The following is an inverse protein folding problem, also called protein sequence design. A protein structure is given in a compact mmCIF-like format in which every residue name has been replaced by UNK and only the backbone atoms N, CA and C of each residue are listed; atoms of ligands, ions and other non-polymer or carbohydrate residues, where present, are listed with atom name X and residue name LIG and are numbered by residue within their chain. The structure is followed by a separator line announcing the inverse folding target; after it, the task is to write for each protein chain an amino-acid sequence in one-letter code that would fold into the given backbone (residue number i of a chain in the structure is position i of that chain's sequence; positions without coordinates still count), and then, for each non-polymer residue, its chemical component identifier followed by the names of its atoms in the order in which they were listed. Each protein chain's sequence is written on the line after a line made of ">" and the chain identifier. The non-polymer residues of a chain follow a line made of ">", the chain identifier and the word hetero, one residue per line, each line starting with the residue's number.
data_IF_566520086406
#
_entry.id   IF_566520086406
#
_cell.length_a   1.000
_cell.length_b   1.000
_cell.length_c   1.000
_cell.angle_alpha   90.00
_cell.angle_beta   90.00
_cell.angle_gamma   90.00
#
_symmetry.space_group_name_H-M   'P 1'
#
loop_
_entity.id
_entity.type
_entity.pdbx_description
1 polymer ?
#
# COMPACT_ATOMS: atom_id res chain seq x y z
N UNK A 1 -9.88 27.09 -1.42
CA UNK A 1 -8.42 26.95 -1.20
C UNK A 1 -7.76 27.79 -2.25
N UNK A 2 -6.51 27.69 -1.39
CA UNK A 2 -5.56 29.02 -2.01
C UNK A 2 -4.85 28.62 -3.47
N UNK A 3 -4.46 29.18 -4.07
CA UNK A 3 -3.75 29.00 -5.35
C UNK A 3 -2.61 27.85 -5.65
N UNK A 4 -2.50 26.89 -5.76
CA UNK A 4 -1.37 25.92 -5.62
C UNK A 4 -0.99 24.87 -7.34
N UNK A 5 0.08 24.70 -7.41
CA UNK A 5 0.44 23.90 -8.36
C UNK A 5 -0.30 22.33 -8.23
N UNK A 6 -1.47 22.05 -8.79
CA UNK A 6 -2.33 21.21 -9.27
C UNK A 6 -1.62 19.82 -9.98
N UNK A 7 -1.42 18.77 -9.45
CA UNK A 7 -0.92 17.64 -10.22
C UNK A 7 -2.69 17.01 -10.68
N UNK A 8 -3.06 17.06 -11.73
CA UNK A 8 -4.23 16.50 -12.34
C UNK A 8 -3.91 15.32 -13.41
N UNK A 9 -4.86 14.81 -13.97
CA UNK A 9 -4.74 13.34 -14.94
C UNK A 9 -3.78 14.05 -15.66
N UNK A 10 -3.88 15.30 -16.37
CA UNK A 10 -3.54 15.95 -17.83
C UNK A 10 -2.41 16.70 -17.39
N UNK A 11 -1.87 16.78 -16.36
CA UNK A 11 -0.82 17.49 -15.83
C UNK A 11 -0.66 18.59 -14.91
N UNK A 12 0.25 19.61 -14.88
CA UNK A 12 0.40 20.62 -14.00
C UNK A 12 -0.74 21.63 -14.50
N UNK A 13 -1.61 22.03 -13.61
CA UNK A 13 -2.00 23.37 -13.48
C UNK A 13 -2.03 24.69 -12.04
N UNK A 14 -1.68 25.67 -12.60
CA UNK A 14 -1.37 26.80 -11.50
C UNK A 14 -2.80 27.27 -11.18
N UNK A 15 -3.75 27.08 -10.44
CA UNK A 15 -4.94 27.19 -9.57
C UNK A 15 -5.48 26.85 -8.76
N UNK A 16 -6.97 26.33 -8.45
CA UNK A 16 -7.77 26.20 -7.37
C UNK A 16 -8.63 25.17 -7.81
N UNK A 17 -8.81 23.88 -6.77
CA UNK A 17 -9.47 22.94 -6.43
C UNK A 17 -10.91 23.39 -5.98
N UNK A 18 -12.00 22.74 -6.57
CA UNK A 18 -13.44 23.09 -6.18
C UNK A 18 -13.88 21.86 -6.18
N UNK A 19 -14.38 21.41 -4.70
CA UNK A 19 -15.32 20.57 -4.40
C UNK A 19 -16.71 21.26 -3.67
N UNK A 20 -17.42 20.22 -3.73
CA UNK A 20 -18.79 20.09 -2.78
C UNK A 20 -18.97 18.56 -2.57
N UNK A 21 -20.01 18.33 -1.49
CA UNK A 21 -19.69 17.21 -0.60
C UNK A 21 -19.16 16.20 -0.78
N UNK A 22 -18.05 16.61 -0.65
CA UNK A 22 -16.57 15.54 -0.53
C UNK A 22 -15.76 15.48 -1.98
N UNK A 23 -16.78 15.96 -3.49
CA UNK A 23 -16.62 15.40 -4.62
C UNK A 23 -15.57 16.48 -5.50
N UNK A 24 -14.69 16.62 -6.08
CA UNK A 24 -13.99 17.33 -7.32
C UNK A 24 -15.19 17.94 -8.11
N UNK A 25 -15.49 19.29 -8.27
CA UNK A 25 -17.02 19.83 -9.11
C UNK A 25 -16.15 20.58 -10.39
N UNK A 26 -14.65 21.20 -10.05
CA UNK A 26 -13.97 21.56 -11.01
C UNK A 26 -12.50 22.31 -10.75
N UNK A 27 -11.43 22.52 -11.52
CA UNK A 27 -10.25 22.30 -10.76
C UNK A 27 -9.98 23.66 -12.39
N UNK A 28 -10.35 25.12 -11.62
CA UNK A 28 -9.86 26.00 -12.31
C UNK A 28 -8.45 26.58 -12.30
N UNK A 29 -7.75 26.80 -13.67
CA UNK A 29 -6.65 27.28 -13.98
C UNK A 29 -5.86 26.98 -14.98
N UNK A 30 -4.68 27.84 -15.20
CA UNK A 30 -4.28 27.58 -16.39
C UNK A 30 -3.06 26.49 -16.21
N UNK A 31 -2.67 25.53 -17.58
CA UNK A 31 -1.25 24.84 -16.96
C UNK A 31 -0.31 25.66 -17.22
N UNK A 32 0.50 24.84 -15.95
CA UNK A 32 1.94 25.68 -15.75
C UNK A 32 3.11 24.71 -15.66
N UNK A 33 4.57 25.19 -15.87
CA UNK A 33 5.15 24.36 -15.09
C UNK A 33 6.01 24.76 -13.17
N UNK A 34 5.59 23.74 -12.85
CA UNK A 34 5.07 24.07 -11.06
C UNK A 34 7.33 24.59 -11.09
N UNK A 35 8.20 24.33 -12.07
CA UNK A 35 9.15 25.14 -11.71
C UNK A 35 9.62 26.63 -12.23
N UNK A 36 8.10 27.34 -12.61
CA UNK A 36 8.47 28.28 -13.01
C UNK A 36 7.89 29.22 -11.68
N UNK A 37 7.01 28.87 -10.87
CA UNK A 37 6.63 29.33 -9.21
C UNK A 37 7.15 29.22 -8.19
N UNK A 38 6.83 29.36 -7.05
CA UNK A 38 6.87 29.04 -5.83
C UNK A 38 5.55 28.81 -5.08
N UNK A 39 4.66 28.81 -5.72
CA UNK A 39 3.58 27.96 -5.34
C UNK A 39 4.01 26.79 -5.07
N UNK A 40 2.82 26.10 -3.48
CA UNK A 40 2.84 25.03 -2.68
C UNK A 40 2.21 23.58 -3.94
N UNK A 41 2.67 22.38 -3.61
CA UNK A 41 1.79 21.12 -4.99
C UNK A 41 0.64 21.27 -3.80
N UNK A 42 -0.10 20.69 -4.85
CA UNK A 42 -1.20 19.60 -4.54
C UNK A 42 -1.43 18.82 -5.34
N UNK A 43 -1.06 17.35 -5.12
CA UNK A 43 -0.98 16.07 -5.38
C UNK A 43 -2.31 15.23 -5.34
N UNK A 44 -2.73 14.63 -5.80
CA UNK A 44 -3.82 13.06 -5.58
C UNK A 44 -3.16 12.60 -3.92
N UNK A 45 -4.46 12.46 -3.12
CA UNK A 45 -4.11 11.97 -2.17
C UNK A 45 -3.39 10.86 -2.06
N UNK A 46 -2.58 10.58 -0.89
CA UNK A 46 -1.58 8.77 -1.04
C UNK A 46 -2.66 7.68 -0.72
N UNK A 47 -2.54 7.04 -1.48
CA UNK A 47 -3.07 5.30 -1.35
C UNK A 47 -2.05 4.54 -1.16
N UNK A 48 -2.34 3.57 -0.06
CA UNK A 48 -1.26 2.94 0.83
C UNK A 48 -2.32 1.07 0.81
N UNK A 49 -1.65 0.16 0.17
CA UNK A 49 -2.34 -0.63 0.19
C UNK A 49 -1.92 -2.20 0.94
N UNK A 50 -0.90 -1.98 1.60
CA UNK A 50 0.01 -2.84 2.76
C UNK A 50 0.33 -2.16 4.07
N UNK A 51 -0.72 -2.18 4.68
CA UNK A 51 -0.82 -1.23 6.18
C UNK A 51 -0.92 -2.44 7.63
N UNK A 52 -0.19 -3.14 8.20
CA UNK A 52 -0.15 -3.83 9.50
C UNK A 52 -0.45 -3.20 10.38
N UNK A 53 -0.59 -1.61 10.37
CA UNK A 53 -0.20 -0.92 11.59
C UNK A 53 0.21 0.44 11.38
N UNK A 54 0.45 1.39 12.96
CA UNK A 54 0.69 2.43 12.73
C UNK A 54 0.12 3.19 14.17
N UNK A 55 1.20 4.16 14.67
CA UNK A 55 0.62 4.75 15.79
C UNK A 55 0.76 4.31 17.03
N UNK A 56 1.64 2.84 17.57
CA UNK A 56 1.85 2.16 18.22
C UNK A 56 0.40 1.26 18.41
N UNK A 57 -0.16 0.60 17.16
CA UNK A 57 -1.09 0.13 17.35
C UNK A 57 -1.10 -1.17 15.85
N UNK A 58 -1.86 -2.20 16.04
CA UNK A 58 -1.40 -3.00 14.72
C UNK A 58 -2.95 -3.91 14.63
N UNK A 59 -3.48 -4.12 13.35
CA UNK A 59 -4.37 -4.29 12.74
C UNK A 59 -4.77 -5.64 13.62
N UNK A 60 -4.01 -6.06 13.96
CA UNK A 60 -4.18 -7.70 14.42
C UNK A 60 -5.23 -7.48 16.10
N UNK A 61 -4.55 -5.95 16.25
CA UNK A 61 -5.67 -5.68 17.86
C UNK A 61 -7.44 -5.12 17.48
N UNK A 62 -7.68 -5.46 16.67
CA UNK A 62 -9.23 -5.63 16.57
C UNK A 62 -9.84 -4.41 16.52
N UNK A 63 -11.16 -3.77 16.29
CA UNK A 63 -11.63 -2.31 16.09
C UNK A 63 -11.02 -1.60 16.77
N UNK A 64 -10.52 -1.71 18.50
CA UNK A 64 -9.98 -0.85 19.06
C UNK A 64 -8.88 0.10 18.38
N UNK A 65 -8.17 -0.73 17.60
CA UNK A 65 -6.83 -0.32 16.75
C UNK A 65 -6.90 1.05 15.81
N UNK A 66 -8.14 0.68 15.13
CA UNK A 66 -8.17 1.11 13.57
C UNK A 66 -8.39 2.65 13.75
N UNK A 67 -8.99 3.30 14.44
CA UNK A 67 -9.00 5.03 14.37
C UNK A 67 -7.79 5.40 14.87
N UNK A 68 -6.98 4.79 15.21
CA UNK A 68 -5.35 5.15 15.83
C UNK A 68 -4.84 5.07 14.65
N UNK A 69 -5.09 3.69 13.84
CA UNK A 69 -3.86 3.56 12.81
C UNK A 69 -4.01 4.62 11.90
N UNK A 70 -5.85 4.47 11.61
CA UNK A 70 -6.20 5.56 10.34
C UNK A 70 -6.05 7.28 10.41
N UNK A 71 -5.82 7.30 11.46
CA UNK A 71 -5.91 8.81 12.09
C UNK A 71 -3.66 9.29 11.67
N UNK A 72 -3.54 8.04 12.12
CA UNK A 72 -1.52 8.33 12.32
C UNK A 72 -1.48 8.71 10.90
N UNK A 73 -1.93 7.65 9.76
CA UNK A 73 -1.25 7.79 8.42
C UNK A 73 -1.89 8.82 7.75
N UNK A 74 -3.57 9.58 8.18
CA UNK A 74 -3.16 10.82 7.50
C UNK A 74 -2.55 11.94 7.93
N UNK A 75 -2.12 12.11 8.62
CA UNK A 75 -1.05 12.77 9.04
C UNK A 75 0.02 12.85 8.38
N UNK A 76 0.61 11.70 7.53
CA UNK A 76 1.25 11.72 7.01
C UNK A 76 1.10 11.35 5.30
N UNK A 77 -0.21 11.92 4.81
CA UNK A 77 -0.83 12.00 3.26
C UNK A 77 -1.34 11.01 2.93
N UNK A 78 -2.11 9.83 3.98
CA UNK A 78 -2.44 8.57 3.56
C UNK A 78 -3.89 9.15 3.38
N UNK A 79 -4.44 9.15 2.23
CA UNK A 79 -5.72 9.54 2.39
C UNK A 79 -7.11 8.41 2.22
N UNK A 80 -6.18 7.17 2.04
CA UNK A 80 -7.31 6.03 2.10
C UNK A 80 -5.95 4.56 1.69
N UNK A 81 -6.27 3.61 2.56
CA UNK A 81 -5.65 2.55 2.85
C UNK A 81 -6.27 1.06 2.87
N UNK A 82 -5.77 -0.14 2.39
CA UNK A 82 -5.97 -1.67 3.03
C UNK A 82 -5.56 -1.83 4.30
N UNK A 83 -6.44 -2.05 5.14
CA UNK A 83 -6.32 -2.94 6.60
C UNK A 83 -5.51 -4.06 6.08
N UNK A 84 -3.99 -4.12 6.43
CA UNK A 84 -3.88 -5.53 6.25
C UNK A 84 -3.30 -6.59 7.17
N UNK A 85 -3.97 -7.78 7.27
CA UNK A 85 -3.52 -8.80 8.11
C UNK A 85 -2.24 -9.36 8.47
N UNK A 86 -1.93 -10.12 9.28
CA UNK A 86 -0.92 -10.77 9.40
C UNK A 86 -1.32 -12.73 9.55
N UNK A 87 -0.52 -13.10 9.43
CA UNK A 87 -0.72 -14.80 9.21
C UNK A 87 -1.03 -15.26 10.58
N UNK A 88 -2.14 -15.58 11.07
CA UNK A 88 -2.44 -15.77 12.19
C UNK A 88 -3.24 -16.94 12.31
N UNK A 89 -4.28 -17.70 13.61
CA UNK A 89 -5.32 -18.43 13.60
C UNK A 89 -6.34 -18.50 12.87
N UNK A 90 -7.07 -19.10 12.05
CA UNK A 90 -8.14 -18.75 11.24
C UNK A 90 -9.19 -18.06 12.08
N UNK A 91 -9.57 -18.40 13.25
CA UNK A 91 -10.40 -18.06 13.97
C UNK A 91 -10.08 -16.27 14.42
N UNK A 92 -9.05 -16.05 14.53
CA UNK A 92 -8.23 -14.68 14.88
C UNK A 92 -8.09 -13.32 13.67
N UNK A 93 -8.28 -14.44 12.60
CA UNK A 93 -8.50 -14.18 11.09
C UNK A 93 -9.27 -13.41 10.44
N UNK A 94 -10.85 -14.67 11.21
CA UNK A 94 -12.09 -14.00 11.31
C UNK A 94 -12.60 -13.39 11.71
N UNK A 95 -12.05 -12.99 13.48
CA UNK A 95 -12.21 -12.13 14.11
C UNK A 95 -12.03 -10.47 13.53
N UNK A 96 -10.59 -10.44 13.19
CA UNK A 96 -10.15 -9.21 12.89
C UNK A 96 -11.00 -8.91 11.50
N UNK A 97 -11.43 -9.59 10.65
CA UNK A 97 -11.95 -9.15 8.98
C UNK A 97 -13.29 -8.88 9.36
N UNK A 98 -14.13 -9.25 10.53
CA UNK A 98 -15.64 -8.53 10.62
C UNK A 98 -15.26 -7.48 11.49
N UNK A 99 -14.38 -7.26 12.53
CA UNK A 99 -13.87 -5.76 12.22
C UNK A 99 -13.88 -4.63 11.75
N UNK A 100 -13.15 -4.93 10.42
CA UNK A 100 -12.72 -4.62 9.82
C UNK A 100 -13.59 -4.06 8.33
N UNK A 101 -14.80 -5.73 8.64
CA UNK A 101 -15.50 -5.50 7.79
C UNK A 101 -16.76 -4.04 8.05
N UNK A 102 -17.18 -4.10 9.22
CA UNK A 102 -17.81 -3.16 9.96
C UNK A 102 -17.62 -1.99 9.99
N UNK A 103 -15.91 -1.41 10.26
CA UNK A 103 -14.82 -0.10 9.99
C UNK A 103 -15.12 0.11 8.26
N UNK A 104 -15.09 -0.39 7.41
CA UNK A 104 -15.12 0.06 6.12
C UNK A 104 -16.17 0.89 5.99
N UNK A 105 -17.57 0.53 6.65
CA UNK A 105 -18.60 1.30 5.90
C UNK A 105 -19.14 2.34 6.10
N UNK A 106 -17.96 3.59 7.39
CA UNK A 106 -17.98 4.26 7.63
C UNK A 106 -16.44 5.34 7.91
N UNK A 107 -16.22 6.16 7.48
CA UNK A 107 -14.83 6.75 7.52
C UNK A 107 -15.48 7.62 8.76
N UNK A 108 -14.10 7.42 10.53
CA UNK A 108 -14.27 8.10 11.64
C UNK A 108 -13.76 9.62 10.73
N UNK A 109 -14.14 10.76 11.05
CA UNK A 109 -13.92 12.12 11.19
C UNK A 109 -12.35 12.01 11.79
N UNK A 110 -11.46 12.76 10.48
CA UNK A 110 -10.20 13.17 10.86
C UNK A 110 -8.95 11.72 10.35
N UNK A 111 -9.96 10.79 9.85
CA UNK A 111 -9.02 9.74 9.28
C UNK A 111 -9.06 9.30 7.86
N UNK A 112 -8.15 8.57 7.37
CA UNK A 112 -7.81 8.22 6.15
C UNK A 112 -9.17 6.99 6.16
N UNK A 113 -9.66 6.76 4.85
CA UNK A 113 -10.87 5.52 4.79
C UNK A 113 -10.06 4.68 4.23
N UNK A 114 -10.23 3.70 5.08
CA UNK A 114 -10.45 1.58 4.43
C UNK A 114 -11.04 1.31 3.70
N UNK A 115 -10.51 0.76 2.64
CA UNK A 115 -10.96 0.38 1.07
C UNK A 115 -11.29 -1.05 1.06
N UNK A 116 -10.61 -1.21 2.22
CA UNK A 116 -11.26 -3.09 2.30
C UNK A 116 -9.67 -3.73 3.10
N UNK A 117 -9.70 -5.10 2.71
CA UNK A 117 -8.46 -5.93 3.32
C UNK A 117 -7.87 -6.26 2.41
N UNK A 118 -6.09 -5.88 2.61
CA UNK A 118 -5.69 -7.24 2.12
C UNK A 118 -4.79 -8.07 2.69
N UNK A 119 -5.34 -9.35 2.77
CA UNK A 119 -4.96 -10.83 3.37
C UNK A 119 -3.80 -11.06 3.33
N UNK A 120 -2.87 -10.93 3.88
CA UNK A 120 -1.13 -11.21 3.50
C UNK A 120 -1.30 -12.36 4.63
N UNK A 121 -0.84 -13.70 4.74
CA UNK A 121 -1.11 -14.75 4.77
C UNK A 121 -2.96 -15.14 4.88
N UNK A 122 -2.95 -16.05 5.35
CA UNK A 122 -1.58 -17.26 5.62
C UNK A 122 -1.64 -18.29 4.40
N UNK A 123 -1.52 -17.91 3.44
CA UNK A 123 -1.99 -18.79 2.11
C UNK A 123 -0.56 -18.31 1.70
N UNK A 124 0.20 -18.81 2.49
CA UNK A 124 2.13 -18.58 1.99
C UNK A 124 3.07 -19.63 2.26
N UNK A 125 4.04 -19.33 1.56
CA UNK A 125 4.73 -20.65 2.15
C UNK A 125 5.86 -20.78 3.29
N UNK A 126 5.44 -21.25 3.92
CA UNK A 126 6.42 -21.79 5.14
C UNK A 126 7.89 -21.59 5.25
N UNK A 127 8.46 -21.78 4.46
CA UNK A 127 9.95 -21.46 4.01
C UNK A 127 10.24 -20.13 3.87
N UNK A 128 8.90 -19.32 3.76
CA UNK A 128 9.01 -17.87 3.51
C UNK A 128 8.70 -16.90 4.12
N UNK A 129 8.52 -17.63 5.30
CA UNK A 129 7.60 -16.33 6.09
C UNK A 129 8.30 -14.94 5.94
N UNK A 130 9.15 -15.01 6.12
CA UNK A 130 10.03 -13.31 6.28
C UNK A 130 9.28 -13.26 8.10
N UNK A 131 8.57 -11.98 8.27
CA UNK A 131 8.01 -11.51 10.08
C UNK A 131 6.65 -12.47 10.19
N UNK A 132 6.22 -12.98 8.98
CA UNK A 132 5.03 -13.55 9.29
C UNK A 132 5.22 -14.41 10.11
N UNK A 133 4.33 -14.71 11.02
CA UNK A 133 3.86 -15.35 12.25
C UNK A 133 4.08 -17.06 11.37
N UNK A 134 4.49 -17.96 12.02
CA UNK A 134 4.00 -19.46 11.34
C UNK A 134 2.55 -20.26 11.53
N UNK A 135 2.04 -19.74 11.06
CA UNK A 135 0.62 -20.05 11.01
C UNK A 135 0.28 -20.48 9.63
N UNK A 136 1.11 -20.27 8.13
CA UNK A 136 0.72 -20.16 7.27
C UNK A 136 0.43 -21.86 6.78
N UNK A 137 -0.66 -22.29 5.97
CA UNK A 137 -1.55 -23.18 5.23
C UNK A 137 -1.99 -22.73 3.58
N UNK A 138 -2.38 -24.24 3.83
CA UNK A 138 -2.54 -24.32 2.09
C UNK A 138 -4.28 -23.87 1.88
N UNK A 139 -4.60 -22.37 1.33
CA UNK A 139 -5.72 -22.41 0.65
C UNK A 139 -6.55 -23.40 0.64
N UNK A 140 -7.97 -23.01 1.43
CA UNK A 140 -9.10 -23.81 0.71
C UNK A 140 -10.03 -23.01 0.67
N UNK A 141 -11.08 -23.12 -0.94
CA UNK A 141 -11.73 -22.19 -1.60
C UNK A 141 -13.03 -22.31 -0.74
N UNK A 142 -13.41 -22.81 0.65
CA UNK A 142 -14.15 -22.67 1.52
C UNK A 142 -14.42 -22.02 2.89
N UNK A 143 -12.56 -21.76 2.72
CA UNK A 143 -12.30 -20.80 4.13
C UNK A 143 -11.99 -19.44 3.33
N UNK A 144 -11.49 -19.24 2.41
CA UNK A 144 -11.80 -17.89 1.42
C UNK A 144 -13.10 -17.19 1.39
N UNK A 145 -14.20 -18.25 0.75
CA UNK A 145 -15.12 -17.91 0.84
C UNK A 145 -15.65 -17.38 2.17
N UNK A 146 -15.77 -18.23 3.50
CA UNK A 146 -15.51 -17.63 4.66
C UNK A 146 -15.51 -16.23 4.88
N UNK A 147 -13.94 -16.20 4.76
CA UNK A 147 -13.12 -14.49 4.98
C UNK A 147 -13.81 -13.63 4.22
N UNK A 148 -14.56 -14.38 2.79
CA UNK A 148 -14.89 -12.57 1.72
C UNK A 148 -16.28 -12.63 2.24
N UNK A 149 -17.07 -13.56 3.47
CA UNK A 149 -18.44 -13.25 3.40
C UNK A 149 -17.99 -12.04 5.03
N UNK A 150 -16.85 -11.83 5.66
CA UNK A 150 -17.11 -11.21 6.44
C UNK A 150 -16.07 -9.48 6.74
N UNK A 151 -15.69 -9.58 5.58
CA UNK A 151 -15.01 -8.26 4.71
C UNK A 151 -15.17 -8.29 3.92
N UNK A 152 -14.53 -6.73 2.76
CA UNK A 152 -14.49 -6.48 1.30
C UNK A 152 -12.75 -6.88 1.60
N UNK A 153 -12.33 -7.80 0.84
CA UNK A 153 -11.21 -8.22 0.78
C UNK A 153 -11.12 -7.86 -0.68
N UNK A 154 -9.67 -7.51 -0.93
CA UNK A 154 -9.16 -6.57 -2.52
C UNK A 154 -8.28 -7.13 -2.58
N UNK A 155 -7.50 -7.88 -2.16
CA UNK A 155 -6.12 -7.98 -1.89
C UNK A 155 -5.59 -9.24 -1.80
N UNK A 156 -4.98 -10.32 -1.54
CA UNK A 156 -4.84 -11.77 -1.20
C UNK A 156 -3.33 -11.74 -1.72
N UNK A 157 -2.40 -11.73 -0.90
CA UNK A 157 -0.99 -12.27 -0.91
C UNK A 157 -0.91 -13.62 -0.85
N UNK A 158 -0.43 -14.84 -1.97
CA UNK A 158 -0.53 -16.05 -2.14
C UNK A 158 0.60 -16.57 -2.71
N UNK A 159 1.51 -18.00 -2.04
CA UNK A 159 2.35 -18.43 -2.97
C UNK A 159 2.11 -19.04 -3.88
N UNK A 160 2.08 -19.04 -5.35
CA UNK A 160 1.66 -19.51 -5.82
C UNK A 160 2.32 -21.65 -6.42
N UNK A 161 3.48 -21.51 -5.90
CA UNK A 161 4.07 -23.06 -5.72
C UNK A 161 2.85 -23.94 -5.02
N UNK A 162 2.51 -23.59 -4.18
CA UNK A 162 1.69 -24.47 -2.94
C UNK A 162 0.18 -25.33 -4.07
N UNK A 163 0.34 -26.66 -3.70
CA UNK A 163 -0.48 -27.34 -4.73
C UNK A 163 -1.88 -27.11 -4.17
N UNK A 164 -2.40 -26.55 -5.57
CA UNK A 164 -4.09 -26.09 -5.52
C UNK A 164 -4.55 -24.57 -5.43
N UNK A 165 -2.83 -23.81 -5.42
CA UNK A 165 -3.37 -22.02 -5.31
C UNK A 165 -3.56 -21.83 -6.40
N UNK A 166 -3.55 -22.27 -8.13
CA UNK A 166 -3.61 -22.07 -9.27
C UNK A 166 -4.94 -21.86 -9.40
N UNK A 167 -5.72 -22.73 -8.89
CA UNK A 167 -6.85 -23.21 -9.22
C UNK A 167 -7.59 -21.95 -8.22
N UNK A 168 -7.07 -21.88 -7.41
CA UNK A 168 -7.48 -20.51 -6.30
C UNK A 168 -7.92 -19.10 -6.93
N UNK A 169 -5.90 -18.81 -7.25
CA UNK A 169 -6.14 -17.07 -7.66
C UNK A 169 -6.75 -17.15 -9.85
N UNK A 170 -6.79 -18.47 -10.02
CA UNK A 170 -7.86 -18.25 -11.74
C UNK A 170 -9.36 -17.84 -10.79
N UNK A 171 -9.84 -18.40 -10.01
CA UNK A 171 -11.41 -18.58 -9.72
C UNK A 171 -11.56 -16.94 -9.06
N UNK A 172 -10.60 -16.62 -8.12
CA UNK A 172 -10.77 -15.51 -7.34
C UNK A 172 -10.79 -14.35 -7.74
N UNK A 173 -9.34 -14.40 -8.89
CA UNK A 173 -9.23 -13.08 -9.99
C UNK A 173 -10.35 -13.01 -10.57
N UNK A 174 -10.89 -13.86 -11.28
CA UNK A 174 -12.15 -14.01 -12.22
C UNK A 174 -13.18 -13.06 -11.26
N UNK A 175 -13.32 -12.78 -9.90
CA UNK A 175 -14.28 -12.36 -9.39
C UNK A 175 -13.58 -10.95 -8.49
N UNK A 176 -12.53 -10.30 -9.36
CA UNK A 176 -11.99 -9.31 -9.63
C UNK A 176 -11.14 -9.17 -8.19
N UNK A 177 -10.75 -10.14 -7.54
CA UNK A 177 -10.31 -9.68 -5.89
C UNK A 177 -8.23 -9.85 -6.69
N UNK A 178 -7.95 -9.07 -6.16
CA UNK A 178 -6.04 -8.89 -6.73
C UNK A 178 -5.49 -10.24 -5.75
N UNK A 179 -4.71 -10.95 -7.04
CA UNK A 179 -4.25 -11.91 -6.26
C UNK A 179 -2.66 -11.18 -6.79
N UNK A 180 -1.96 -11.21 -5.21
CA UNK A 180 -0.10 -10.76 -5.46
C UNK A 180 0.71 -12.04 -5.54
N UNK A 181 1.27 -12.47 -5.45
CA UNK A 181 2.18 -13.41 -5.70
C UNK A 181 3.42 -12.70 -4.13
N UNK A 182 3.47 -13.18 -3.70
CA UNK A 182 4.75 -12.76 -2.40
C UNK A 182 4.95 -14.72 -1.41
N UNK A 183 5.46 -13.99 -0.71
CA UNK A 183 5.94 -14.84 0.64
C UNK A 183 6.56 -16.57 0.15
N UNK A 184 7.33 -16.75 -1.00
CA UNK A 184 6.99 -17.62 -2.22
C UNK A 184 8.63 -17.93 -2.28
N UNK A 185 8.77 -19.57 -2.02
CA UNK A 185 9.66 -20.30 -3.08
C UNK A 185 9.83 -20.04 -4.21
N UNK A 186 8.45 -20.28 -5.03
CA UNK A 186 8.26 -20.52 -5.95
C UNK A 186 9.40 -19.96 -7.26
N UNK A 187 9.31 -20.93 -8.48
CA UNK A 187 10.49 -20.98 -9.26
C UNK A 187 9.78 -19.79 -10.70
N UNK A 188 10.71 -19.08 -11.25
CA UNK A 188 9.95 -18.19 -12.42
C UNK A 188 9.34 -18.98 -13.59
N UNK A 189 8.66 -20.11 -13.58
CA UNK A 189 7.52 -20.77 -14.33
C UNK A 189 6.83 -20.86 -13.72
N UNK A 190 6.49 -20.75 -12.44
CA UNK A 190 5.27 -21.06 -11.31
C UNK A 190 5.09 -19.47 -10.95
N UNK A 191 5.84 -18.75 -11.52
CA UNK A 191 5.48 -17.06 -10.88
C UNK A 191 4.86 -16.76 -12.39
N UNK A 192 5.29 -17.16 -13.89
CA UNK A 192 4.38 -16.90 -14.90
C UNK A 192 3.21 -17.46 -14.91
N UNK A 193 3.04 -18.61 -14.60
CA UNK A 193 1.94 -19.41 -14.69
C UNK A 193 0.65 -19.35 -14.16
N UNK A 194 0.96 -18.30 -12.68
CA UNK A 194 0.35 -17.35 -11.62
C UNK A 194 -0.19 -16.25 -12.43
N UNK A 195 0.62 -15.53 -13.21
CA UNK A 195 0.06 -14.37 -13.48
C UNK A 195 -0.81 -14.94 -15.30
N UNK A 196 -0.66 -16.01 -15.87
CA UNK A 196 -2.04 -16.69 -17.13
C UNK A 196 -2.88 -17.18 -16.06
N UNK A 197 -2.78 -17.39 -14.70
CA UNK A 197 -3.66 -18.04 -14.31
C UNK A 197 -4.40 -16.75 -13.59
N UNK A 198 -4.13 -15.46 -13.59
CA UNK A 198 -4.85 -14.15 -13.30
C UNK A 198 -4.20 -13.76 -11.90
N UNK A 199 -2.73 -13.79 -12.09
CA UNK A 199 -2.82 -12.74 -10.60
C UNK A 199 -1.99 -11.69 -11.28
N UNK A 200 -2.30 -10.63 -10.64
CA UNK A 200 -2.19 -9.20 -11.18
C UNK A 200 -1.17 -8.75 -10.87
N UNK A 201 -0.24 -8.69 -9.82
CA UNK A 201 0.64 -8.21 -8.59
C UNK A 201 1.80 -8.68 -7.91
N UNK A 202 2.84 -8.67 -7.25
CA UNK A 202 3.74 -8.96 -6.70
C UNK A 202 3.72 -8.29 -5.27
N UNK A 203 3.72 -9.13 -4.28
CA UNK A 203 3.84 -8.09 -2.52
C UNK A 203 5.33 -7.78 -2.99
N UNK A 204 5.37 -6.87 -1.95
CA UNK A 204 6.78 -5.88 -1.47
C UNK A 204 7.95 -6.63 -1.85
N UNK A 205 7.96 -6.50 -3.85
CA UNK A 205 9.20 -7.10 -4.85
C UNK A 205 10.32 -6.96 -3.82
N UNK A 206 11.29 -7.97 -4.33
CA UNK A 206 12.40 -8.34 -3.81
C UNK A 206 12.32 -8.99 -2.54
N UNK A 207 11.10 -8.58 -1.65
CA UNK A 207 11.24 -8.98 0.02
C UNK A 207 10.38 -10.52 -0.07
N UNK A 208 11.00 -11.60 0.29
CA UNK A 208 10.48 -12.72 0.59
C UNK A 208 9.80 -13.73 -0.65
N UNK A 209 10.90 -13.58 -1.22
CA UNK A 209 10.98 -13.85 -2.70
C UNK A 209 11.88 -14.63 -3.09
N UNK A 210 12.24 -15.88 -4.32
CA UNK A 210 13.21 -16.33 -4.87
C UNK A 210 13.66 -15.34 -5.43
N UNK A 211 15.19 -14.89 -5.26
CA UNK A 211 15.75 -14.22 -6.05
C UNK A 211 16.09 -14.42 -7.43
N UNK A 212 16.46 -12.80 -8.08
CA UNK A 212 16.72 -13.22 -9.69
C UNK A 212 18.56 -13.69 -9.66
N UNK A 213 18.71 -14.82 -10.31
CA UNK A 213 20.09 -15.36 -10.81
C UNK A 213 19.61 -15.20 -12.75
N UNK A 214 20.76 -15.40 -12.97
CA UNK A 214 20.35 -15.29 -14.65
C UNK A 214 20.26 -16.94 -15.46
N UNK A 215 20.22 -17.58 -14.85
CA UNK A 215 19.98 -19.44 -14.97
C UNK A 215 18.76 -19.63 -14.61
N UNK A 216 18.46 -18.94 -13.38
CA UNK A 216 17.23 -19.34 -12.24
C UNK A 216 16.69 -18.20 -11.78
N UNK A 217 16.01 -17.54 -12.85
CA UNK A 217 15.57 -16.11 -12.53
C UNK A 217 14.52 -15.87 -11.35
N UNK A 218 13.39 -16.48 -10.97
CA UNK A 218 12.66 -17.09 -9.30
C UNK A 218 11.98 -16.20 -10.29
N UNK A 219 11.34 -15.57 -8.91
CA UNK A 219 9.99 -14.73 -8.99
C UNK A 219 10.03 -13.49 -8.87
N UNK A 220 11.72 -12.89 -7.97
CA UNK A 220 12.09 -11.34 -8.91
C UNK A 220 12.13 -11.32 -10.69
N UNK A 221 12.63 -12.76 -11.12
CA UNK A 221 13.02 -12.08 -12.57
C UNK A 221 11.81 -12.16 -13.12
N UNK A 222 10.43 -13.28 -12.88
CA UNK A 222 9.02 -13.27 -13.61
C UNK A 222 8.38 -11.95 -13.33
N UNK A 223 8.75 -11.12 -12.41
CA UNK A 223 7.95 -10.14 -11.64
C UNK A 223 8.83 -8.72 -12.62
N UNK A 224 10.09 -8.49 -12.88
CA UNK A 224 10.93 -7.82 -13.72
C UNK A 224 10.59 -8.20 -15.14
N UNK A 225 10.34 -9.17 -15.72
CA UNK A 225 9.91 -9.47 -16.64
C UNK A 225 8.81 -9.39 -17.66
N UNK A 226 7.68 -9.68 -16.77
CA UNK A 226 6.39 -9.76 -17.34
C UNK A 226 5.13 -8.65 -16.47
N UNK A 227 5.78 -7.94 -15.18
CA UNK A 227 4.33 -7.27 -13.91
C UNK A 227 4.64 -6.11 -14.91
N UNK A 228 2.94 -6.24 -15.24
CA UNK A 228 2.78 -4.88 -15.11
C UNK A 228 2.15 -3.60 -14.05
N UNK A 229 1.81 -4.58 -12.87
CA UNK A 229 1.85 -3.79 -11.49
C UNK A 229 2.77 -5.00 -10.34
N UNK A 230 3.35 -4.25 -9.72
CA UNK A 230 4.19 -4.27 -8.58
C UNK A 230 4.33 -3.39 -7.43
N UNK A 231 4.56 -4.04 -5.85
CA UNK A 231 4.33 -3.21 -4.69
C UNK A 231 5.87 -3.13 -4.34
N UNK A 232 6.52 -2.33 -3.77
CA UNK A 232 7.44 -1.63 -3.73
C UNK A 232 7.78 -1.12 -2.35
N UNK A 233 8.96 -1.09 -1.39
CA UNK A 233 8.76 -0.38 0.09
C UNK A 233 9.90 0.44 -0.32
N UNK A 234 9.78 1.82 -0.72
CA UNK A 234 10.55 2.89 -1.02
C UNK A 234 11.48 3.28 0.31
N UNK A 235 11.79 2.42 1.61
CA UNK A 235 11.98 3.49 2.51
C UNK A 235 14.03 3.73 2.73
N UNK A 236 14.29 2.86 1.23
CA UNK A 236 15.72 2.61 1.07
C UNK A 236 16.51 1.84 1.56
N UNK A 237 15.98 1.15 2.93
CA UNK A 237 16.24 0.15 3.85
C UNK A 237 16.21 -1.44 2.94
N UNK A 238 14.70 -2.00 2.88
CA UNK A 238 14.01 -2.89 2.20
C UNK A 238 14.85 -2.77 0.79
N UNK A 239 14.82 -2.04 0.08
CA UNK A 239 15.17 -2.15 -1.33
C UNK A 239 16.36 -0.78 -1.95
N UNK A 240 17.60 -1.41 -2.05
CA UNK A 240 18.76 -0.83 -2.49
C UNK A 240 17.83 0.36 -3.28
N UNK A 241 18.43 1.53 -3.61
CA UNK A 241 18.16 2.46 -4.71
C UNK A 241 18.01 1.98 -5.75
N UNK A 242 19.76 1.29 -6.07
CA UNK A 242 19.83 0.70 -7.26
C UNK A 242 18.64 -0.12 -7.77
N UNK A 243 18.14 -1.16 -7.09
CA UNK A 243 17.32 -2.19 -7.15
C UNK A 243 15.67 -1.53 -7.67
N UNK A 244 15.53 -0.70 -6.50
CA UNK A 244 14.39 0.54 -7.03
C UNK A 244 14.70 1.01 -9.00
N UNK A 245 15.61 1.33 -8.88
CA UNK A 245 15.98 2.10 -10.41
C UNK A 245 15.59 1.05 -11.48
N UNK A 246 15.67 -0.24 -11.35
CA UNK A 246 15.81 -1.09 -11.67
C UNK A 246 14.26 -2.15 -12.10
N UNK A 247 13.51 -1.97 -10.93
CA UNK A 247 12.19 -2.10 -11.13
C UNK A 247 11.53 -1.07 -11.67
N UNK A 248 12.05 0.45 -11.63
CA UNK A 248 11.09 1.64 -11.94
C UNK A 248 11.22 1.36 -13.87
N UNK A 249 12.04 0.88 -14.03
CA UNK A 249 12.33 0.75 -15.59
C UNK A 249 12.09 -0.65 -15.99
N UNK A 250 10.97 -1.44 -15.37
CA UNK A 250 10.81 -3.10 -15.84
C UNK A 250 9.45 -3.06 -15.79
N UNK A 251 8.72 -2.46 -14.27
CA UNK A 251 7.71 -2.60 -14.42
C UNK A 251 6.51 -1.17 -14.33
N UNK A 252 6.10 -1.12 -15.46
CA UNK A 252 5.20 0.23 -15.72
C UNK A 252 4.26 0.70 -14.84
N UNK A 253 3.49 0.65 -14.03
CA UNK A 253 2.43 0.60 -12.58
C UNK A 253 3.45 0.00 -11.42
N UNK A 254 4.93 0.72 -11.44
CA UNK A 254 5.27 -0.09 -10.50
C UNK A 254 4.57 0.73 -9.21
N UNK A 255 3.82 0.63 -8.19
CA UNK A 255 3.85 1.26 -6.97
C UNK A 255 4.10 1.44 -5.95
N UNK A 256 3.87 2.28 -4.54
CA UNK A 256 4.48 2.14 -3.24
C UNK A 256 3.36 2.14 -2.22
N UNK A 257 4.17 1.29 -1.28
CA UNK A 257 3.54 1.25 -0.28
C UNK A 257 4.32 0.94 1.58
N UNK A 258 3.96 1.42 1.96
CA UNK A 258 4.40 1.59 3.32
C UNK A 258 5.21 0.10 4.12
N UNK A 259 4.14 -0.79 3.91
CA UNK A 259 4.30 -2.08 4.81
C UNK A 259 4.72 -2.16 5.82
N UNK A 260 3.82 -0.67 6.53
CA UNK A 260 3.86 -0.14 8.16
C UNK A 260 3.52 -0.42 9.36
N UNK A 261 3.94 -0.92 10.27
CA UNK A 261 4.00 -1.79 10.96
C UNK A 261 3.70 -0.73 12.29
N UNK A 262 3.04 -1.06 13.93
CA UNK A 262 2.72 -0.50 14.74
C UNK A 262 3.59 0.58 15.15
N UNK A 263 5.00 0.58 14.99
CA UNK A 263 5.91 1.78 15.01
C UNK A 263 6.18 2.78 14.07
N UNK A 264 5.28 2.85 12.75
CA UNK A 264 5.16 3.80 12.17
C UNK A 264 4.52 5.14 13.06
N UNK A 265 5.13 6.16 12.75
CA UNK A 265 4.86 7.23 13.56
C UNK A 265 5.00 7.73 15.24
N UNK A 266 5.89 6.54 15.26
CA UNK A 266 6.16 6.21 17.11
C UNK A 266 7.90 6.60 17.00
N UNK A 267 8.31 6.70 18.42
CA UNK A 267 9.41 6.98 18.93
C UNK A 267 10.23 5.56 18.65
N UNK A 268 11.51 5.59 18.72
CA UNK A 268 12.33 4.44 18.94
C UNK A 268 11.78 3.47 20.08
N UNK A 269 11.70 2.14 19.98
CA UNK A 269 10.83 1.31 21.14
C UNK A 269 10.56 0.05 20.27
N UNK A 270 9.41 -0.77 21.32
CA UNK A 270 9.33 -1.97 21.48
C UNK A 270 7.84 -2.22 20.91
N UNK A 271 7.29 -2.70 19.82
CA UNK A 271 5.48 -2.62 19.17
C UNK A 271 5.36 -4.23 18.67
N UNK A 272 4.39 -4.16 18.38
CA UNK A 272 3.57 -5.71 18.05
C UNK A 272 3.53 -5.15 16.57
N UNK A 273 3.87 -6.57 16.00
CA UNK A 273 3.62 -7.00 14.38
C UNK A 273 2.87 -8.60 14.55
N UNK A 274 1.48 -8.61 14.78
CA UNK A 274 0.87 -9.92 14.93
C UNK A 274 1.25 -10.37 16.13
N UNK A 275 1.23 -11.67 16.05
CA UNK A 275 2.15 -12.36 17.71
C UNK A 275 3.47 -11.64 17.90
N UNK A 276 4.14 -11.50 16.96
CA UNK A 276 5.81 -11.41 17.00
C UNK A 276 5.85 -9.83 18.28
N UNK A 277 6.52 -9.37 18.67
CA UNK A 277 7.50 -8.33 19.34
C UNK A 277 8.78 -7.84 18.42
N UNK A 278 8.28 -6.61 17.97
CA UNK A 278 9.81 -6.13 17.18
C UNK A 278 10.03 -4.99 17.83
N UNK A 279 11.38 -4.40 17.07
CA UNK A 279 12.01 -3.30 17.78
C UNK A 279 12.28 -2.56 17.26
N UNK A 280 12.12 -1.06 16.91
CA UNK A 280 12.15 0.26 15.95
C UNK A 280 13.46 0.63 16.44
N UNK A 281 14.52 0.62 15.55
CA UNK A 281 15.84 0.90 15.49
C UNK A 281 16.51 1.60 14.54
N UNK A 282 17.28 2.72 14.40
CA UNK A 282 18.06 2.78 12.95
C UNK A 282 17.31 2.97 12.07
N UNK A 283 16.06 3.19 12.14
CA UNK A 283 15.28 3.56 11.14
C UNK A 283 14.25 2.72 10.51
N UNK A 284 14.64 1.43 11.00
CA UNK A 284 13.88 0.45 10.47
C UNK A 284 13.23 -0.41 11.88
N UNK A 285 12.41 -1.54 11.35
CA UNK A 285 12.03 -2.96 12.58
C UNK A 285 12.71 -3.99 12.18
N UNK A 286 12.63 -4.52 13.47
CA UNK A 286 13.60 -5.80 13.55
C UNK A 286 13.31 -6.83 14.50
N UNK A 287 12.91 -8.31 13.71
CA UNK A 287 12.78 -9.22 15.29
C UNK A 287 13.69 -9.43 15.80
N UNK A 288 14.01 -10.44 16.74
CA UNK A 288 15.01 -10.48 17.81
C UNK A 288 16.31 -10.82 17.07
N UNK A 289 16.07 -11.82 15.78
CA UNK A 289 17.13 -12.68 15.26
C UNK A 289 17.92 -11.55 14.11
N UNK A 290 17.51 -10.08 14.34
CA UNK A 290 17.91 -9.01 12.97
C UNK A 290 17.40 -9.29 11.42
N UNK A 291 15.96 -10.12 11.69
CA UNK A 291 15.19 -10.02 10.38
C UNK A 291 14.61 -9.06 10.36
N UNK A 292 14.52 -7.65 9.13
CA UNK A 292 13.47 -7.09 8.55
C UNK A 292 12.22 -7.04 8.97
N UNK A 293 11.27 -6.57 9.67
CA UNK A 293 9.61 -7.04 10.12
C UNK A 293 8.97 -5.90 9.64
N UNK A 294 8.26 -5.70 8.82
CA UNK A 294 7.59 -4.40 8.26
C UNK A 294 8.52 -3.34 8.12
N UNK A 295 8.15 -2.06 7.83
CA UNK A 295 8.84 -1.01 8.10
C UNK A 295 8.22 0.17 8.93
N UNK A 296 8.47 1.29 8.98
CA UNK A 296 8.43 2.34 9.66
C UNK A 296 8.10 3.57 8.89
N UNK A 297 7.76 3.35 7.80
CA UNK A 297 7.85 4.44 6.89
C UNK A 297 6.38 5.04 6.18
N UNK A 298 6.49 6.04 6.00
CA UNK A 298 5.03 6.98 6.14
C UNK A 298 5.29 7.19 4.70
N UNK A 299 3.81 7.44 3.90
CA UNK A 299 3.73 7.69 2.01
C UNK A 299 4.04 9.26 2.04
N UNK A 300 4.57 10.28 2.94
CA UNK A 300 5.34 11.64 2.47
C UNK A 300 6.60 11.49 1.76
N UNK A 301 6.86 10.35 3.31
CA UNK A 301 8.67 9.87 3.43
C UNK A 301 9.16 9.11 2.36
N UNK A 302 7.65 7.94 2.12
CA UNK A 302 7.92 7.55 0.50
C UNK A 302 8.38 8.02 -0.49
N UNK A 303 7.44 9.88 -0.69
CA UNK A 303 7.79 10.78 -1.97
C UNK A 303 8.61 11.33 -1.82
N UNK A 304 9.17 11.95 -0.82
CA UNK A 304 10.40 12.32 -0.43
C UNK A 304 11.86 11.41 -0.96
N UNK A 305 11.77 9.93 -0.67
CA UNK A 305 12.73 8.88 -1.08
C UNK A 305 12.81 8.95 -2.87
N UNK A 306 11.13 8.89 -3.09
CA UNK A 306 11.29 8.53 -5.14
C UNK A 306 12.07 9.83 -5.63
N UNK A 307 11.43 10.94 -5.22
CA UNK A 307 12.08 12.60 -5.40
C UNK A 307 13.66 12.18 -5.22
N UNK A 308 14.32 11.64 -3.83
CA UNK A 308 15.60 12.17 -3.92
C UNK A 308 16.30 10.70 -4.57
N UNK A 309 15.78 9.80 -5.28
CA UNK A 309 16.61 9.11 -5.86
C UNK A 309 16.16 9.32 -7.80
N UNK A 310 15.76 10.73 -7.76
CA UNK A 310 16.08 10.98 -9.34
C UNK A 310 14.57 11.05 -9.77
N UNK A 311 13.23 10.71 -9.29
CA UNK A 311 11.79 11.08 -9.65
C UNK A 311 11.48 12.53 -9.89
N UNK A 312 10.70 12.60 -11.31
CA UNK A 312 10.07 13.66 -11.16
C UNK A 312 8.83 13.96 -9.74
N UNK A 313 8.16 14.97 -8.89
CA UNK A 313 7.50 14.72 -8.62
C UNK A 313 5.91 14.31 -8.96
N UNK A 314 5.62 14.13 -10.31
CA UNK A 314 4.65 14.02 -10.94
C UNK A 314 4.43 12.43 -10.86
N UNK A 315 5.54 11.95 -11.38
CA UNK A 315 6.12 10.48 -11.02
C UNK A 315 5.80 9.70 -9.78
N UNK A 316 6.61 10.49 -8.73
CA UNK A 316 6.46 9.84 -7.67
C UNK A 316 4.70 9.59 -7.05
N UNK A 317 4.24 10.73 -7.16
CA UNK A 317 2.57 10.93 -6.84
C UNK A 317 2.11 9.67 -7.52
N UNK A 318 2.21 9.80 -9.02
CA UNK A 318 1.73 8.71 -9.72
C UNK A 318 1.55 6.98 -9.02
N UNK A 319 2.74 6.70 -7.93
CA UNK A 319 3.39 5.38 -7.48
C UNK A 319 2.99 5.46 -5.98
N UNK A 320 2.40 6.48 -5.80
CA UNK A 320 1.54 6.75 -4.53
C UNK A 320 0.31 7.05 -4.18
N UNK A 321 -0.74 6.98 -5.57
CA UNK A 321 -1.74 7.16 -5.87
C UNK A 321 -2.59 6.86 -7.09
N UNK A 322 -2.43 7.16 -8.28
CA UNK A 322 -2.83 6.64 -9.39
C UNK A 322 -2.48 5.37 -9.27
N UNK A 323 -1.85 4.45 -9.59
CA UNK A 323 -1.05 3.24 -9.30
C UNK A 323 -1.77 2.02 -8.35
N UNK A 324 -1.86 2.91 -7.03
CA UNK A 324 -2.66 1.90 -6.57
C UNK A 324 -3.88 2.08 -6.68
N UNK A 325 -4.33 2.97 -7.12
CA UNK A 325 -5.71 2.77 -7.57
C UNK A 325 -6.19 2.34 -8.46
N UNK A 326 -5.50 2.72 -9.51
CA UNK A 326 -5.89 1.38 -11.02
C UNK A 326 -5.58 0.33 -10.94
N UNK A 327 -4.45 -0.61 -9.91
CA UNK A 327 -4.39 -1.63 -9.65
C UNK A 327 -5.75 -2.42 -8.85
N UNK A 328 -6.52 -1.53 -8.04
CA UNK A 328 -7.98 -2.01 -7.51
C UNK A 328 -8.65 -1.69 -8.80
N UNK A 329 -8.81 -1.09 -9.21
CA UNK A 329 -9.98 -1.06 -10.40
C UNK A 329 -10.58 0.18 -9.92
N UNK A 330 -10.10 0.89 -9.14
CA UNK A 330 -10.41 2.30 -8.42
C UNK A 330 -10.17 3.57 -9.19
N UNK A 331 -11.23 4.27 -10.07
CA UNK A 331 -11.01 5.51 -10.07
C UNK A 331 -11.56 6.73 -10.06
N UNK A 332 -12.36 6.85 -8.91
CA UNK A 332 -13.12 7.81 -7.99
C UNK A 332 -11.83 8.31 -7.03
N UNK A 333 -11.05 7.76 -7.24
CA UNK A 333 -9.02 8.46 -6.58
C UNK A 333 -8.20 7.72 -6.78
N UNK A 334 -7.23 8.77 -6.38
CA UNK A 334 -5.72 8.30 -6.99
C UNK A 334 -5.32 9.75 -7.88
N UNK A 335 -6.49 10.20 -7.95
CA UNK A 335 -6.41 11.81 -9.51
C UNK A 335 -7.15 12.62 -8.30
N UNK A 336 -7.07 13.73 -8.87
CA UNK A 336 -7.43 15.06 -9.12
C UNK A 336 -8.52 15.42 -10.56
N UNK A 337 -9.61 15.54 -10.58
CA UNK A 337 -10.42 15.50 -11.38
C UNK A 337 -12.20 15.49 -11.25
N UNK A 338 -12.69 16.41 -12.05
CA UNK A 338 -14.29 16.21 -11.68
C UNK A 338 -14.81 14.47 -11.12
N UNK A 339 -15.64 14.66 -10.62
CA UNK A 339 -16.59 13.48 -9.80
C UNK A 339 -15.54 12.62 -9.23
N UNK A 340 -14.56 12.88 -9.05
CA UNK A 340 -13.52 12.25 -8.12
C UNK A 340 -13.98 12.32 -6.44
N UNK A 341 -13.21 11.55 -5.62
CA UNK A 341 -13.56 12.18 -4.05
C UNK A 341 -12.26 13.14 -4.37
N UNK A 342 -12.24 14.53 -3.28
CA UNK A 342 -11.64 15.34 -3.16
C UNK A 342 -10.49 14.69 -2.05
N UNK A 343 -9.56 13.45 -2.13
CA UNK A 343 -8.93 13.19 -1.75
C UNK A 343 -7.50 14.22 -2.26
N UNK A 344 -6.93 15.17 -1.28
CA UNK A 344 -5.59 15.44 -1.94
C UNK A 344 -4.29 16.11 0.10
N UNK A 345 -2.79 15.93 -1.04
CA UNK A 345 -2.18 16.79 -0.08
C UNK A 345 -1.65 17.64 -0.68
N UNK A 346 -1.18 18.44 0.43
CA UNK A 346 -0.46 19.65 -0.10
C UNK A 346 0.66 20.12 0.43
N UNK A 347 1.87 19.70 -0.16
CA UNK A 347 3.11 20.14 0.11
C UNK A 347 3.61 21.15 -0.13
N UNK A 348 4.56 21.94 0.99
CA UNK A 348 5.46 22.73 0.22
C UNK A 348 6.66 22.77 -0.19
N UNK A 349 7.07 24.13 -1.09
CA UNK A 349 8.94 23.43 -1.79
C UNK A 349 9.55 22.53 -0.97
N UNK A 350 9.79 22.31 -0.15
CA UNK A 350 10.71 20.94 0.44
C UNK A 350 9.96 19.95 0.80
N UNK A 351 9.06 19.46 0.04
CA UNK A 351 8.20 18.58 0.00
C UNK A 351 8.06 18.40 1.41
N UNK A 352 7.45 19.06 2.40
CA UNK A 352 6.99 18.92 3.85
C UNK A 352 5.50 19.22 3.89
N UNK A 353 4.86 18.41 4.43
CA UNK A 353 3.20 17.74 4.39
C UNK A 353 2.60 19.35 5.02
N UNK A 354 1.65 20.06 4.44
CA UNK A 354 1.15 21.33 5.06
C UNK A 354 0.19 21.29 5.07
N UNK A 355 -0.96 20.44 4.14
CA UNK A 355 -2.55 20.09 4.92
C UNK A 355 -2.85 18.74 3.72
N UNK A 356 -3.72 18.05 4.86
CA UNK A 356 -4.25 16.83 3.92
C UNK A 356 -5.94 17.02 4.27
N UNK A 357 -6.40 16.96 2.72
CA UNK A 357 -8.15 16.44 2.33
C UNK A 357 -8.75 15.25 2.27
N UNK A 358 -9.44 14.43 3.00
CA UNK A 358 -9.92 12.96 2.55
C UNK A 358 -11.57 13.77 2.84
N UNK A 359 -12.13 12.96 1.19
CA UNK A 359 -13.29 12.81 1.14
C UNK A 359 -13.45 14.80 1.52
N UNK A 360 -13.50 15.60 1.22
CA UNK A 360 -13.42 17.31 1.44
C UNK A 360 -13.20 17.45 2.68
N UNK A 361 -13.35 16.50 3.63
CA UNK A 361 -12.48 16.89 4.82
C UNK A 361 -11.05 17.20 5.31
N UNK A 362 -10.91 18.97 5.65
CA UNK A 362 -9.56 19.31 5.71
C UNK A 362 -9.27 18.75 7.39
N UNK A 363 -7.93 18.30 7.40
CA UNK A 363 -7.63 17.51 7.93
C UNK A 363 -6.91 18.14 9.24
N UNK A 364 -7.25 18.43 10.45
CA UNK A 364 -6.54 19.30 11.89
C UNK A 364 -5.79 18.57 11.90
N UNK A 365 -4.43 18.59 11.80
CA UNK A 365 -2.95 17.90 12.43
C UNK A 365 -2.69 18.14 13.65
N UNK A 366 -3.29 19.31 14.46
CA UNK A 366 -2.92 19.25 15.86
C UNK A 366 -4.23 18.24 16.48
N UNK A 367 -5.11 17.64 16.03
CA UNK A 367 -6.24 17.15 16.82
C UNK A 367 -6.33 15.70 15.79
N UNK A 368 -5.33 14.82 15.16
CA UNK A 368 -5.04 14.11 14.42
C UNK A 368 -4.56 13.13 14.87
#
# INVERSE_FOLDING_TARGET
>A
MSEDNILTADGWVRGRLIHEHGRVVSIEGVPCDPADNDLPYLLPGFIDLHVHGGGGKDIMEGASAFATITKTHVRFGTTSLLATTMTAPSAEIASVLKDVGEFCEQRPKGAARVLGVHLEGPYINPGKLGAQPNFAHTALMAEVEDYLALAPIRVITIAPEIAGHDGLIRELSGRGIRMQIGHTLGSYEEGVAALEAGATSFTHLYNAMSPLHHREPGIVGAALAHAKFAELIPDLLHVHPGAIRVALRSIPCLYCVTDSTAAAGMPDGEYKLGSHTVTKCLGGVRLPDGTLAGSTLTMDQALRNLVKIGLPIAEASQRLSQFPADYLGITERGRLQPGAWADCVRLDRSLTLTAVMVEGEDIDFKNA
#
